data_IF_334840861138
#
_entry.id   IF_334840861138
#
_cell.length_a   1.000
_cell.length_b   1.000
_cell.length_c   1.000
_cell.angle_alpha   90.00
_cell.angle_beta   90.00
_cell.angle_gamma   90.00
#
_symmetry.space_group_name_H-M   'P 1'
#
loop_
_entity.id
_entity.type
_entity.pdbx_description
1 polymer ?
#
# COMPACT_ATOMS: atom_id res chain seq x y z
N UNK A 1 2.13 -22.98 0.47
CA UNK A 1 1.94 -21.75 -0.34
C UNK A 1 0.69 -21.93 -0.77
N UNK A 2 -0.32 -22.97 -1.12
CA UNK A 2 -1.70 -22.76 -1.70
C UNK A 2 -2.76 -22.37 -0.89
N UNK A 3 -2.74 -22.17 0.41
CA UNK A 3 -3.66 -21.33 1.51
C UNK A 3 -3.97 -20.35 0.52
N UNK A 4 -3.38 -19.20 0.45
CA UNK A 4 -3.56 -17.74 0.18
C UNK A 4 -4.20 -17.95 -0.97
N UNK A 5 -3.75 -18.59 -2.13
CA UNK A 5 -3.92 -18.66 -3.23
C UNK A 5 -5.39 -18.79 -3.09
N UNK A 6 -5.61 -20.29 -2.82
CA UNK A 6 -7.03 -21.16 -2.24
C UNK A 6 -7.73 -19.47 -1.80
N UNK A 7 -7.79 -18.75 -1.06
CA UNK A 7 -8.25 -17.93 -0.41
C UNK A 7 -8.37 -16.53 -1.28
N UNK A 8 -7.79 -16.58 -1.62
CA UNK A 8 -8.11 -15.40 -3.27
C UNK A 8 -8.50 -15.85 -4.15
N UNK A 9 -8.58 -17.02 -4.84
CA UNK A 9 -9.48 -18.05 -5.66
C UNK A 9 -10.75 -17.94 -4.70
N UNK A 10 -11.10 -17.99 -3.77
CA UNK A 10 -12.67 -18.75 -2.90
C UNK A 10 -13.49 -16.86 -2.99
N UNK A 11 -12.53 -15.87 -3.17
CA UNK A 11 -12.93 -14.05 -3.27
C UNK A 11 -13.12 -14.11 -4.59
N UNK A 12 -12.35 -14.81 -5.08
CA UNK A 12 -12.87 -14.22 -6.78
C UNK A 12 -13.88 -14.66 -7.39
N UNK A 13 -14.44 -16.30 -6.70
CA UNK A 13 -15.51 -16.35 -7.30
C UNK A 13 -16.84 -15.82 -6.44
N UNK A 14 -16.74 -15.13 -5.34
CA UNK A 14 -17.96 -14.10 -4.57
C UNK A 14 -18.00 -13.31 -5.43
N UNK A 15 -16.50 -12.20 -6.03
CA UNK A 15 -17.02 -11.63 -7.06
C UNK A 15 -17.56 -11.87 -8.13
N UNK A 16 -16.87 -12.64 -8.60
CA UNK A 16 -17.99 -13.06 -9.85
C UNK A 16 -19.51 -13.43 -9.79
N UNK A 17 -19.82 -13.50 -8.33
CA UNK A 17 -21.56 -14.14 -8.33
C UNK A 17 -21.76 -12.87 -7.56
N UNK A 18 -21.82 -11.73 -7.60
CA UNK A 18 -21.94 -10.83 -6.58
C UNK A 18 -23.37 -10.59 -6.93
N UNK A 19 -24.22 -10.46 -8.45
CA UNK A 19 -25.34 -10.80 -9.17
C UNK A 19 -26.09 -11.70 -9.56
N UNK A 20 -25.56 -12.81 -8.05
CA UNK A 20 -26.33 -13.89 -8.48
C UNK A 20 -26.24 -14.50 -6.73
N UNK A 21 -26.65 -15.59 -6.78
CA UNK A 21 -26.94 -16.59 -5.27
C UNK A 21 -25.72 -17.16 -5.09
N UNK A 22 -24.77 -16.89 -4.09
CA UNK A 22 -23.19 -17.01 -3.87
C UNK A 22 -23.55 -18.39 -2.33
N UNK A 23 -23.28 -19.41 -3.40
CA UNK A 23 -23.30 -20.94 -2.90
C UNK A 23 -21.94 -20.77 -1.88
N UNK A 24 -22.18 -20.58 -0.61
CA UNK A 24 -20.73 -20.10 1.17
C UNK A 24 -20.52 -21.82 0.67
N UNK A 25 -20.92 -23.03 0.47
CA UNK A 25 -19.97 -24.38 0.36
C UNK A 25 -18.93 -24.35 -0.40
N UNK A 26 -19.54 -24.21 -1.80
CA UNK A 26 -18.56 -23.86 -2.75
C UNK A 26 -17.30 -22.98 -2.60
N UNK A 27 -17.62 -21.60 -2.13
CA UNK A 27 -16.44 -21.08 -1.66
C UNK A 27 -15.51 -21.43 -0.36
N UNK A 28 -15.89 -22.23 0.17
CA UNK A 28 -15.08 -23.04 1.52
C UNK A 28 -14.27 -23.81 1.06
N UNK A 29 -15.46 -24.76 -0.33
CA UNK A 29 -14.56 -26.05 -0.99
C UNK A 29 -13.25 -25.53 -1.57
N UNK A 30 -13.36 -24.21 -2.47
CA UNK A 30 -12.24 -23.40 -2.88
C UNK A 30 -11.28 -23.82 -2.24
N UNK A 31 -11.68 -22.71 -0.63
CA UNK A 31 -10.57 -22.50 0.13
C UNK A 31 -9.82 -23.69 1.06
N UNK A 32 -10.38 -24.91 0.96
CA UNK A 32 -10.64 -26.18 1.32
C UNK A 32 -10.25 -26.39 2.76
N UNK A 33 -11.97 -25.46 3.56
CA UNK A 33 -11.93 -25.78 4.61
C UNK A 33 -13.26 -25.98 4.46
N UNK A 34 -14.06 -25.73 5.81
CA UNK A 34 -15.85 -26.07 6.09
C UNK A 34 -15.76 -24.35 6.42
N UNK A 35 -17.83 -24.20 5.82
CA UNK A 35 -17.70 -22.88 5.71
C UNK A 35 -17.75 -21.99 7.00
N UNK A 36 -17.94 -22.82 8.04
CA UNK A 36 -17.48 -21.86 9.20
C UNK A 36 -16.06 -21.62 9.32
N UNK A 37 -15.22 -22.53 9.39
CA UNK A 37 -13.95 -21.73 9.44
C UNK A 37 -13.21 -20.63 7.82
N UNK A 38 -14.10 -20.63 7.22
CA UNK A 38 -13.55 -19.76 5.83
C UNK A 38 -14.26 -18.53 6.26
N UNK A 39 -15.23 -18.27 7.03
CA UNK A 39 -16.34 -17.63 7.27
C UNK A 39 -15.26 -16.64 8.62
N UNK A 40 -14.86 -17.35 9.57
CA UNK A 40 -14.59 -17.40 10.81
C UNK A 40 -13.05 -16.35 10.67
N UNK A 41 -12.14 -17.46 9.25
CA UNK A 41 -10.56 -17.12 8.76
C UNK A 41 -11.07 -15.64 8.39
N UNK A 42 -11.90 -15.48 7.15
CA UNK A 42 -11.72 -14.52 6.38
C UNK A 42 -12.27 -12.86 7.71
N UNK A 43 -13.09 -13.10 8.51
CA UNK A 43 -13.60 -12.24 9.40
C UNK A 43 -11.86 -11.68 9.89
N UNK A 44 -11.36 -12.64 10.46
CA UNK A 44 -10.20 -12.63 11.40
C UNK A 44 -8.94 -11.65 10.58
N UNK A 45 -9.02 -11.98 9.30
CA UNK A 45 -7.62 -11.21 8.73
C UNK A 45 -8.21 -10.06 7.77
N UNK A 46 -9.28 -10.10 7.29
CA UNK A 46 -10.04 -8.71 6.74
C UNK A 46 -10.76 -7.80 7.35
N UNK A 47 -10.72 -8.16 8.94
CA UNK A 47 -11.49 -7.31 10.15
C UNK A 47 -12.73 -7.14 9.60
N UNK A 48 -13.33 -7.53 8.93
CA UNK A 48 -14.99 -7.71 8.89
C UNK A 48 -15.56 -8.83 8.30
N UNK A 49 -17.01 -9.31 8.80
CA UNK A 49 -17.56 -10.70 8.51
C UNK A 49 -17.37 -10.55 6.99
N UNK A 50 -17.64 -12.17 6.36
CA UNK A 50 -18.03 -11.96 5.39
C UNK A 50 -19.33 -11.88 4.29
N UNK A 51 -19.87 -11.44 4.86
CA UNK A 51 -21.68 -11.49 4.79
C UNK A 51 -21.61 -9.77 4.68
N UNK A 52 -20.79 -8.66 5.24
CA UNK A 52 -20.89 -7.45 5.46
C UNK A 52 -19.81 -7.24 4.00
N UNK A 53 -19.25 -7.88 4.20
CA UNK A 53 -18.17 -7.97 2.51
C UNK A 53 -18.84 -7.86 1.28
N UNK A 54 -19.84 -9.21 1.27
CA UNK A 54 -20.45 -9.35 -0.03
C UNK A 54 -21.40 -8.02 -0.13
N UNK A 55 -22.22 -7.59 0.95
CA UNK A 55 -23.25 -6.64 1.00
C UNK A 55 -22.33 -5.19 0.72
N UNK A 56 -21.12 -5.02 1.02
CA UNK A 56 -20.66 -3.69 0.70
C UNK A 56 -19.88 -3.73 -0.81
N UNK A 57 -19.59 -4.76 -1.16
CA UNK A 57 -19.32 -5.19 -3.00
C UNK A 57 -20.40 -4.71 -3.83
N UNK A 58 -22.09 -5.67 -3.12
CA UNK A 58 -22.63 -5.54 -3.74
C UNK A 58 -23.48 -4.39 -4.18
N UNK A 59 -23.40 -3.40 -2.92
CA UNK A 59 -24.02 -2.01 -3.05
C UNK A 59 -22.97 -0.94 -4.13
N UNK A 60 -21.10 -1.37 -4.03
CA UNK A 60 -20.61 -0.51 -4.62
C UNK A 60 -20.69 -1.41 -5.55
N UNK A 61 -21.19 -2.21 -6.41
CA UNK A 61 -21.15 -2.36 -7.84
C UNK A 61 -22.82 -1.70 -8.15
N UNK A 62 -23.47 -1.86 -7.44
CA UNK A 62 -25.29 -1.53 -7.51
C UNK A 62 -25.30 0.14 -7.93
N UNK A 63 -24.15 0.73 -6.87
CA UNK A 63 -24.39 2.52 -7.25
C UNK A 63 -23.40 2.72 -8.45
N UNK A 64 -22.60 1.70 -8.99
CA UNK A 64 -21.45 2.17 -9.92
C UNK A 64 -22.67 2.05 -11.51
N UNK A 65 -23.33 0.62 -11.38
CA UNK A 65 -24.95 0.45 -12.57
C UNK A 65 -26.14 1.70 -12.58
N UNK A 66 -26.47 1.88 -10.84
CA UNK A 66 -27.33 3.37 -11.25
C UNK A 66 -26.78 4.98 -11.41
N UNK A 67 -25.46 4.94 -11.31
CA UNK A 67 -24.91 6.42 -11.99
C UNK A 67 -24.45 5.66 -13.99
N UNK A 68 -24.07 4.61 -14.13
CA UNK A 68 -23.58 4.35 -15.60
C UNK A 68 -24.89 3.71 -16.73
N UNK A 69 -25.86 3.40 -15.82
CA UNK A 69 -27.28 3.10 -16.29
C UNK A 69 -28.51 3.35 -16.27
N UNK A 70 -29.59 3.33 -17.36
CA UNK A 70 -31.03 3.99 -17.18
C UNK A 70 -31.73 2.72 -15.88
N UNK A 71 -31.00 1.26 -15.88
CA UNK A 71 -31.67 0.52 -15.04
C UNK A 71 -32.62 0.94 -14.01
N UNK A 72 -34.08 0.52 -13.63
CA UNK A 72 -34.85 0.92 -12.78
C UNK A 72 -33.83 0.24 -11.59
N UNK A 73 -34.63 0.38 -10.17
CA UNK A 73 -34.15 -0.04 -8.90
C UNK A 73 -34.93 -0.58 -8.44
N UNK A 74 -35.72 -1.03 -8.83
CA UNK A 74 -36.48 -2.47 -8.69
C UNK A 74 -35.49 -3.81 -9.38
N UNK A 75 -34.64 -3.25 -10.71
CA UNK A 75 -34.22 -4.35 -11.62
C UNK A 75 -32.77 -4.65 -11.35
N UNK A 76 -32.48 -3.58 -10.70
CA UNK A 76 -30.86 -3.75 -9.56
C UNK A 76 -31.04 -4.47 -8.38
N UNK A 77 -32.26 -4.30 -7.47
CA UNK A 77 -32.08 -4.40 -6.30
C UNK A 77 -32.79 -6.32 -6.44
N UNK A 78 -33.41 -6.60 -7.89
CA UNK A 78 -33.53 -8.24 -7.91
C UNK A 78 -31.84 -8.62 -8.51
N UNK A 79 -31.12 -7.96 -9.22
CA UNK A 79 -29.67 -8.21 -9.56
C UNK A 79 -28.72 -8.52 -8.50
N UNK A 80 -29.23 -7.87 -7.52
CA UNK A 80 -28.16 -8.03 -6.22
C UNK A 80 -28.69 -8.65 -5.34
N UNK A 81 -29.94 -9.39 -5.54
CA UNK A 81 -30.69 -10.61 -4.57
C UNK A 81 -30.74 -9.99 -3.45
N UNK A 82 -31.74 -8.72 -4.09
CA UNK A 82 -32.87 -8.02 -2.92
C UNK A 82 -34.13 -8.22 -3.20
N UNK A 83 -35.20 -9.03 -2.67
CA UNK A 83 -36.37 -9.67 -3.22
C UNK A 83 -37.45 -8.20 -2.53
N UNK A 84 -36.91 -7.05 -2.50
CA UNK A 84 -37.48 -6.19 -1.91
C UNK A 84 -36.96 -4.79 -2.36
N UNK A 85 -37.62 -3.86 -2.75
CA UNK A 85 -36.75 -2.74 -3.03
C UNK A 85 -36.63 -1.54 -1.74
N UNK A 86 -37.44 -1.85 -0.90
CA UNK A 86 -37.24 -1.30 0.48
C UNK A 86 -36.05 -1.98 1.27
N UNK A 87 -35.40 -2.97 1.33
CA UNK A 87 -34.85 -4.01 1.79
C UNK A 87 -33.76 -3.61 0.92
N UNK A 88 -33.21 -3.42 -0.17
CA UNK A 88 -32.30 -3.10 -1.01
C UNK A 88 -31.88 -1.19 -0.68
N UNK A 89 -33.02 -0.08 -0.30
CA UNK A 89 -32.78 0.46 -0.18
C UNK A 89 -31.94 1.08 1.06
N UNK A 90 -32.85 0.16 2.30
CA UNK A 90 -31.60 0.58 3.82
C UNK A 90 -30.68 -0.22 3.94
N UNK A 91 -30.30 -1.29 2.70
CA UNK A 91 -29.09 -1.55 2.85
C UNK A 91 -28.20 -0.70 1.91
N UNK A 92 -28.74 0.11 0.44
CA UNK A 92 -27.87 1.00 -0.54
C UNK A 92 -27.16 2.47 0.93
N UNK A 93 -28.55 2.64 1.64
CA UNK A 93 -28.14 3.58 2.34
C UNK A 93 -27.28 3.99 3.78
N UNK A 94 -27.02 2.50 4.41
CA UNK A 94 -26.26 2.40 5.41
C UNK A 94 -24.75 1.81 4.94
N UNK A 95 -24.56 2.20 3.32
CA UNK A 95 -23.17 2.48 2.81
C UNK A 95 -22.93 3.30 2.39
N UNK A 96 -24.10 3.97 1.41
CA UNK A 96 -23.77 5.27 0.61
C UNK A 96 -24.45 6.74 1.58
N UNK A 97 -24.82 6.46 2.91
CA UNK A 97 -25.51 7.48 3.33
C UNK A 97 -26.38 8.25 2.76
N UNK A 98 -26.89 7.59 1.25
CA UNK A 98 -27.74 8.12 0.10
C UNK A 98 -29.16 7.17 0.32
N UNK A 99 -30.37 7.47 -0.33
CA UNK A 99 -31.26 6.37 -1.45
C UNK A 99 -30.60 6.10 -2.72
N UNK A 100 -31.31 5.27 -3.08
CA UNK A 100 -30.38 4.88 -4.64
C UNK A 100 -31.35 5.87 -5.61
N UNK A 101 -32.34 6.44 -5.28
CA UNK A 101 -32.46 8.19 -6.01
C UNK A 101 -31.66 8.61 -6.05
N UNK A 102 -31.36 9.25 -5.07
CA UNK A 102 -30.47 10.28 -4.96
C UNK A 102 -29.30 10.27 -5.43
N UNK A 103 -28.69 8.90 -5.43
CA UNK A 103 -27.31 8.40 -5.69
C UNK A 103 -27.60 8.31 -7.46
N UNK A 104 -28.27 8.72 -8.37
CA UNK A 104 -28.59 8.54 -9.73
C UNK A 104 -27.84 9.92 -9.76
N UNK A 105 -28.18 10.90 -9.40
CA UNK A 105 -27.57 12.61 -9.84
C UNK A 105 -26.14 12.25 -10.28
N UNK A 106 -25.68 13.09 -11.02
CA UNK A 106 -24.73 13.53 -10.65
C UNK A 106 -23.83 14.25 -9.61
N UNK A 107 -22.68 14.27 -9.26
CA UNK A 107 -21.94 15.11 -8.39
C UNK A 107 -22.11 14.36 -7.10
N UNK A 108 -23.03 13.58 -6.82
CA UNK A 108 -22.84 12.65 -5.58
C UNK A 108 -21.63 11.82 -5.35
N UNK A 109 -21.27 12.09 -3.95
CA UNK A 109 -20.33 11.32 -2.75
C UNK A 109 -20.90 10.00 -2.51
N UNK A 110 -20.57 8.86 -3.34
CA UNK A 110 -19.98 7.57 -2.98
C UNK A 110 -19.28 6.66 -2.25
N UNK A 111 -19.75 5.77 -1.40
CA UNK A 111 -18.17 5.15 -0.92
C UNK A 111 -18.43 4.12 -2.14
N UNK A 112 -16.82 3.35 -2.03
CA UNK A 112 -16.46 2.60 -2.68
C UNK A 112 -15.45 1.56 -1.63
N UNK A 113 -16.04 0.35 -1.89
CA UNK A 113 -15.24 -0.82 -1.11
C UNK A 113 -14.64 -2.00 -2.23
N UNK A 114 -13.69 -1.46 -2.94
CA UNK A 114 -12.62 -2.53 -3.30
C UNK A 114 -12.39 -3.82 -2.86
N UNK A 115 -12.17 -4.90 -4.25
CA UNK A 115 -12.07 -6.15 -4.05
C UNK A 115 -10.86 -6.54 -2.98
N UNK A 116 -11.33 -7.15 -1.72
CA UNK A 116 -9.99 -7.71 -0.87
C UNK A 116 -9.16 -9.05 -1.77
N UNK A 117 -7.94 -8.59 -1.68
CA UNK A 117 -6.90 -9.60 -1.74
C UNK A 117 -5.94 -9.84 -0.60
N UNK A 118 -5.48 -11.08 -0.30
CA UNK A 118 -4.49 -11.63 0.21
C UNK A 118 -3.18 -11.21 -0.19
N UNK A 119 -2.33 -10.96 0.71
CA UNK A 119 -0.63 -11.66 0.42
C UNK A 119 0.19 -11.89 1.78
N UNK A 120 1.02 -13.12 1.50
CA UNK A 120 1.65 -12.77 2.74
C UNK A 120 3.25 -12.67 2.65
N UNK A 121 3.83 -11.71 3.53
CA UNK A 121 5.44 -11.58 3.08
C UNK A 121 6.05 -12.23 4.37
N UNK A 122 6.61 -13.17 4.19
CA UNK A 122 8.01 -14.02 5.50
C UNK A 122 9.16 -13.01 5.29
N UNK A 123 9.21 -12.77 6.34
CA UNK A 123 10.64 -12.11 7.00
C UNK A 123 11.28 -12.79 7.56
N UNK A 124 12.67 -12.91 7.48
CA UNK A 124 13.88 -13.38 8.03
C UNK A 124 13.77 -14.43 7.57
N UNK A 125 13.56 -15.58 6.58
CA UNK A 125 13.58 -16.45 5.81
C UNK A 125 15.41 -16.67 4.84
N UNK A 126 15.42 -15.32 4.17
CA UNK A 126 16.71 -15.06 3.76
C UNK A 126 17.80 -14.92 4.93
N UNK A 127 19.20 -15.63 4.44
CA UNK A 127 19.67 -15.48 5.42
C UNK A 127 20.30 -13.75 5.16
N UNK A 128 20.59 -12.58 6.10
CA UNK A 128 21.04 -11.85 5.86
C UNK A 128 22.84 -11.66 6.64
N UNK A 129 23.31 -11.84 5.44
CA UNK A 129 25.14 -11.32 5.93
C UNK A 129 24.77 -10.06 6.54
N UNK A 130 25.76 -9.97 7.62
CA UNK A 130 25.96 -9.16 8.81
C UNK A 130 27.51 -8.87 8.77
N UNK A 131 27.90 -7.41 9.12
CA UNK A 131 29.24 -7.66 10.00
C UNK A 131 28.99 -6.14 11.03
N UNK A 132 29.30 -6.00 12.35
CA UNK A 132 29.87 -4.94 13.13
C UNK A 132 30.77 -4.28 12.89
N UNK A 133 30.50 -3.31 12.80
CA UNK A 133 32.00 -2.14 12.36
C UNK A 133 32.14 -1.15 13.35
N UNK A 134 32.76 -0.30 13.85
CA UNK A 134 33.46 0.47 13.97
C UNK A 134 33.71 1.74 13.16
N UNK A 135 32.59 2.73 12.88
CA UNK A 135 33.77 4.21 11.67
C UNK A 135 33.94 5.26 12.85
N UNK A 136 34.81 6.20 12.70
CA UNK A 136 35.04 7.35 12.74
C UNK A 136 33.81 8.33 12.24
N UNK A 137 33.75 9.62 12.59
CA UNK A 137 32.85 10.88 12.00
C UNK A 137 33.07 10.85 10.30
N UNK A 138 32.30 11.13 9.82
CA UNK A 138 32.30 11.51 8.34
C UNK A 138 31.09 12.16 7.89
N UNK A 139 32.01 13.31 6.79
CA UNK A 139 31.03 14.11 6.61
C UNK A 139 30.56 13.82 5.25
N UNK A 140 29.05 13.89 5.08
CA UNK A 140 28.21 13.77 3.30
C UNK A 140 28.51 14.96 2.89
N UNK A 141 28.42 14.91 1.73
CA UNK A 141 27.50 16.57 0.71
C UNK A 141 26.59 15.55 -0.16
N UNK A 142 25.68 16.14 -0.33
CA UNK A 142 24.81 16.31 -1.65
C UNK A 142 23.30 16.92 -1.24
N UNK A 143 22.55 16.50 -1.95
CA UNK A 143 20.86 17.34 -2.06
C UNK A 143 20.00 16.37 -0.64
N UNK A 144 19.13 17.04 -0.37
CA UNK A 144 18.48 16.69 1.22
C UNK A 144 16.88 17.09 0.87
N UNK A 145 16.14 16.28 0.80
CA UNK A 145 14.40 16.15 1.18
C UNK A 145 13.96 16.30 3.10
N UNK A 146 13.25 17.00 3.08
CA UNK A 146 12.67 16.82 4.54
C UNK A 146 11.23 16.24 4.03
N UNK A 147 10.91 15.31 5.01
CA UNK A 147 9.69 14.40 5.36
C UNK A 147 9.67 14.21 6.93
N UNK A 148 7.83 13.94 6.93
CA UNK A 148 7.55 13.42 8.23
C UNK A 148 8.13 11.83 8.43
N UNK A 149 8.16 11.06 9.59
CA UNK A 149 8.38 9.57 9.96
C UNK A 149 7.32 8.97 9.82
N UNK A 150 6.33 9.21 8.54
CA UNK A 150 5.48 8.46 8.12
C UNK A 150 5.88 7.39 7.34
N UNK A 151 5.38 6.00 7.50
CA UNK A 151 6.10 4.88 6.70
C UNK A 151 5.05 4.93 5.49
N UNK A 152 4.60 5.20 4.99
CA UNK A 152 3.39 5.23 4.03
C UNK A 152 4.04 6.48 3.19
N UNK A 153 4.07 7.60 3.76
CA UNK A 153 4.64 8.56 3.08
C UNK A 153 6.51 8.33 2.75
N UNK A 154 7.06 7.80 3.27
CA UNK A 154 8.75 7.36 3.49
C UNK A 154 8.38 6.31 1.66
N UNK A 155 7.06 5.50 1.97
CA UNK A 155 7.93 4.20 0.48
C UNK A 155 7.32 5.20 -0.49
N UNK A 156 6.34 6.51 -0.61
CA UNK A 156 6.01 6.67 -1.71
C UNK A 156 7.71 8.00 -2.26
N UNK A 157 8.08 8.73 -1.30
CA UNK A 157 8.71 9.92 -1.46
C UNK A 157 10.08 10.15 -1.27
N UNK A 158 10.57 8.49 -0.99
CA UNK A 158 11.95 8.49 -0.99
C UNK A 158 12.59 7.75 -2.69
N UNK A 159 11.43 6.88 -3.48
CA UNK A 159 12.04 6.92 -4.50
C UNK A 159 11.93 7.88 -5.42
N UNK A 160 10.83 8.64 -5.15
CA UNK A 160 10.31 9.85 -6.18
C UNK A 160 11.52 11.05 -5.75
N UNK A 161 12.08 11.06 -4.88
CA UNK A 161 13.39 12.20 -4.40
C UNK A 161 14.08 11.74 -5.24
N UNK A 162 14.48 10.27 -5.46
CA UNK A 162 16.12 9.43 -5.90
C UNK A 162 15.78 9.55 -7.52
N UNK A 163 14.29 9.60 -7.93
CA UNK A 163 14.35 9.94 -9.22
C UNK A 163 14.06 10.86 -9.72
N UNK A 164 14.09 12.09 -9.24
CA UNK A 164 14.02 13.82 -9.72
C UNK A 164 15.33 14.28 -9.57
N UNK A 165 15.82 13.13 -8.74
CA UNK A 165 17.78 13.91 -8.47
C UNK A 165 18.48 13.08 -9.78
N UNK A 166 17.85 12.43 -9.74
CA UNK A 166 18.47 11.56 -11.23
C UNK A 166 18.04 12.33 -12.78
N UNK A 167 16.99 12.60 -12.24
CA UNK A 167 16.60 13.51 -13.82
C UNK A 167 16.95 14.99 -13.89
N UNK A 168 17.15 15.39 -12.86
CA UNK A 168 18.02 16.78 -12.47
C UNK A 168 19.33 16.66 -12.99
N UNK A 169 19.92 16.15 -13.62
CA UNK A 169 21.64 15.61 -13.52
C UNK A 169 22.39 16.26 -12.76
N UNK A 170 21.75 16.45 -11.75
CA UNK A 170 22.90 16.49 -10.26
C UNK A 170 23.91 15.58 -10.22
N UNK A 171 23.33 14.46 -9.93
CA UNK A 171 24.32 13.46 -10.07
C UNK A 171 25.55 13.04 -10.59
N UNK A 172 25.74 13.21 -11.33
CA UNK A 172 27.58 13.40 -11.78
C UNK A 172 28.12 14.33 -11.15
N UNK A 173 27.38 15.60 -10.08
CA UNK A 173 28.42 16.87 -9.67
C UNK A 173 28.91 16.31 -8.42
N UNK A 174 27.61 15.40 -7.53
CA UNK A 174 27.65 14.68 -6.29
C UNK A 174 28.92 13.93 -6.51
N UNK A 175 28.73 12.99 -7.56
CA UNK A 175 29.97 12.43 -7.47
C UNK A 175 31.33 12.38 -7.88
N UNK A 176 31.53 13.68 -8.45
CA UNK A 176 32.31 14.22 -8.50
C UNK A 176 33.11 14.75 -7.55
N UNK A 177 31.93 14.68 -6.12
CA UNK A 177 32.64 15.13 -4.50
C UNK A 177 33.34 13.83 -3.83
N UNK A 178 32.45 12.46 -4.54
CA UNK A 178 32.98 11.63 -4.14
C UNK A 178 34.60 11.44 -3.40
N UNK A 179 35.12 10.81 -2.10
CA UNK A 179 36.57 9.95 -1.34
C UNK A 179 36.41 8.54 -1.97
N UNK A 180 37.15 8.25 -2.17
CA UNK A 180 38.02 6.64 -2.40
C UNK A 180 37.61 6.10 -1.46
N UNK A 181 37.60 6.49 -0.20
CA UNK A 181 37.36 5.44 1.11
C UNK A 181 36.37 5.12 1.39
N UNK A 182 35.31 5.84 1.11
CA UNK A 182 33.81 5.36 1.33
C UNK A 182 32.97 5.66 -0.26
N UNK A 183 33.44 4.53 -1.40
CA UNK A 183 32.69 5.15 -2.55
C UNK A 183 30.98 4.24 -2.39
N UNK A 184 30.58 5.31 -3.83
CA UNK A 184 29.39 5.14 -3.66
C UNK A 184 28.35 6.23 -3.83
N UNK A 185 26.94 6.39 -4.08
CA UNK A 185 26.23 6.95 -3.64
C UNK A 185 25.73 6.88 -2.39
N UNK A 186 25.11 7.34 -1.59
CA UNK A 186 24.62 7.28 -0.16
C UNK A 186 23.07 8.07 -0.37
N UNK A 187 22.54 6.98 0.69
CA UNK A 187 20.81 7.91 0.80
C UNK A 187 21.24 7.35 2.35
N UNK A 188 21.24 8.91 3.05
CA UNK A 188 21.38 8.50 4.15
C UNK A 188 19.70 9.49 5.22
N UNK A 189 19.92 8.62 6.05
CA UNK A 189 18.01 9.38 6.90
C UNK A 189 18.53 9.69 8.30
N UNK A 190 18.11 11.19 8.44
CA UNK A 190 18.76 11.34 9.82
C UNK A 190 17.67 11.61 10.51
N UNK A 191 17.20 11.15 11.17
CA UNK A 191 16.20 11.20 12.71
C UNK A 191 16.23 11.81 13.68
N UNK A 192 16.05 13.32 13.21
CA UNK A 192 16.53 14.68 14.29
C UNK A 192 15.90 15.21 15.75
N UNK A 193 14.07 14.25 15.61
CA UNK A 193 13.18 14.44 16.65
C UNK A 193 12.08 13.46 17.03
N UNK A 194 12.03 12.20 16.06
CA UNK A 194 11.40 11.16 16.14
C UNK A 194 10.28 11.41 15.40
N UNK A 195 10.04 12.74 14.92
CA UNK A 195 8.40 13.06 13.93
C UNK A 195 9.26 13.34 12.87
N UNK A 196 10.30 13.97 12.21
CA UNK A 196 10.78 14.69 11.00
C UNK A 196 11.75 13.86 10.66
N UNK A 197 11.79 13.16 9.44
CA UNK A 197 13.40 12.72 8.68
C UNK A 197 13.95 13.84 8.03
N UNK A 198 15.41 13.85 8.01
CA UNK A 198 16.20 14.17 7.03
C UNK A 198 16.47 12.84 6.04
N UNK A 199 15.83 13.45 4.67
CA UNK A 199 16.54 11.91 3.31
C UNK A 199 17.98 12.77 2.91
N UNK A 200 19.22 12.27 2.45
CA UNK A 200 19.93 12.85 1.80
C UNK A 200 20.08 11.64 0.61
N UNK A 201 20.98 12.42 -0.88
CA UNK A 201 21.18 11.70 -1.72
C UNK A 201 22.47 11.98 -1.39
N UNK A 202 23.60 11.52 -1.40
CA UNK A 202 24.79 12.34 -1.28
C UNK A 202 26.06 11.28 -1.48
N UNK A 203 27.41 11.92 -1.51
CA UNK A 203 28.55 11.34 -1.16
C UNK A 203 29.39 11.35 -0.13
N UNK A 204 30.63 10.49 0.80
CA UNK A 204 31.32 10.80 1.69
C UNK A 204 32.48 12.30 0.78
N UNK A 205 32.73 12.94 1.59
CA UNK A 205 33.80 13.93 1.29
C UNK A 205 34.09 15.02 2.46
N UNK A 206 35.67 14.85 2.21
CA UNK A 206 36.32 16.93 2.75
C UNK A 206 36.75 17.19 1.93
N UNK A 207 35.86 17.68 0.69
CA UNK A 207 36.02 18.72 -0.14
C UNK A 207 34.76 19.77 -0.03
N UNK A 208 34.95 21.55 -0.59
CA UNK A 208 33.88 22.55 0.26
C UNK A 208 32.79 22.04 -0.51
N UNK A 209 31.37 22.25 0.56
CA UNK A 209 30.09 22.21 -0.11
C UNK A 209 29.73 23.37 -1.30
N UNK A 210 29.44 22.64 -2.27
CA UNK A 210 28.59 23.58 -3.38
C UNK A 210 27.37 24.17 -3.07
N UNK A 211 27.00 25.71 -3.32
CA UNK A 211 26.12 26.37 -2.91
C UNK A 211 24.56 25.62 -2.56
N UNK A 212 24.55 24.74 -3.95
CA UNK A 212 22.94 23.76 -4.12
C UNK A 212 22.93 23.18 -3.55
N UNK A 213 24.13 22.33 -2.03
CA UNK A 213 23.93 20.97 -1.73
C UNK A 213 23.94 21.72 -0.85
N UNK A 214 23.82 20.52 0.54
CA UNK A 214 23.92 20.43 1.68
C UNK A 214 24.94 19.64 2.67
N UNK A 215 25.25 20.03 3.36
CA UNK A 215 26.00 18.65 4.18
C UNK A 215 25.57 18.05 5.57
N UNK A 216 26.06 16.65 5.92
CA UNK A 216 25.97 16.23 6.89
C UNK A 216 26.93 15.61 8.13
N UNK A 217 26.90 15.76 8.88
CA UNK A 217 28.33 14.88 9.49
C UNK A 217 27.54 13.87 10.74
N UNK A 218 27.93 12.44 9.79
CA UNK A 218 27.57 11.06 10.26
C UNK A 218 28.16 11.06 11.28
N UNK A 219 27.88 10.89 12.81
CA UNK A 219 28.52 11.18 14.12
C UNK A 219 29.20 9.65 14.09
N UNK A 220 30.28 9.12 14.87
CA UNK A 220 31.28 8.46 14.90
C UNK A 220 30.38 7.58 15.63
N UNK A 221 30.62 5.75 15.50
CA UNK A 221 29.64 4.78 16.23
C UNK A 221 29.80 3.39 16.02
N UNK A 222 29.32 2.59 16.52
CA UNK A 222 29.13 0.92 16.09
C UNK A 222 27.85 0.90 15.04
N UNK A 223 28.63 0.00 13.74
CA UNK A 223 27.51 0.03 12.70
C UNK A 223 27.09 -1.40 12.74
N UNK A 224 26.01 -1.84 12.63
CA UNK A 224 25.55 -3.20 12.05
C UNK A 224 25.33 -2.86 10.63
N UNK A 225 26.56 -3.58 9.66
CA UNK A 225 26.17 -3.56 8.63
C UNK A 225 25.48 -4.68 7.56
N UNK A 226 24.77 -4.27 6.66
CA UNK A 226 23.62 -5.66 5.92
C UNK A 226 23.80 -5.45 4.87
N UNK A 227 23.98 -6.80 4.31
CA UNK A 227 24.28 -6.68 2.29
C UNK A 227 23.26 -6.67 1.77
N UNK A 228 22.88 -5.73 0.51
CA UNK A 228 21.24 -5.73 0.30
C UNK A 228 21.85 -6.13 -1.25
N UNK A 229 21.13 -7.16 -1.57
CA UNK A 229 21.37 -6.85 -3.09
C UNK A 229 19.92 -7.34 -4.05
N UNK A 230 19.87 -6.16 -4.75
CA UNK A 230 18.24 -5.35 -5.59
C UNK A 230 18.60 -4.23 -6.33
N UNK A 231 17.83 -4.21 -6.72
CA UNK A 231 17.62 -2.83 -7.98
C UNK A 231 17.42 -1.68 -7.06
N UNK A 232 18.26 -0.69 -7.45
CA UNK A 232 18.18 0.53 -7.21
C UNK A 232 16.90 1.14 -7.31
N UNK A 233 16.44 1.99 -6.13
CA UNK A 233 14.82 2.59 -6.05
C UNK A 233 15.39 3.84 -7.21
#
# INVERSE_FOLDING_TARGET
MEWVERLNEAIAYIEENLESEINYEHAARIACCSVFHFQRMFAYIAGVPLSLYIRRRRMTAAAFDLQTTDEKIIDLALKYGYDSPTAFNRAFHSIHDLSPSQARSEGRALSAYPPISFTISIKGEVQMKYKIVTKEAFRIVGVKEHMNMNMEECFEKVPRFWQTTVQSGIVPQILSLMNPELPGLLGVSTCMSGEDLDYYIAVATDKPTPKDMTEYEVPAGTWAVFECIGPMP
#
